data_IF_899368772516
#
_entry.id   IF_899368772516
#
_cell.length_a   1.000
_cell.length_b   1.000
_cell.length_c   1.000
_cell.angle_alpha   90.00
_cell.angle_beta   90.00
_cell.angle_gamma   90.00
#
_symmetry.space_group_name_H-M   'P 1'
#
loop_
_entity.id
_entity.type
_entity.pdbx_description
1 polymer ?
#
# COMPACT_ATOMS: atom_id res chain seq x y z
N UNK A 1 21.45 7.06 2.29
CA UNK A 1 21.54 5.95 2.82
C UNK A 1 21.34 4.33 2.04
N UNK A 2 22.20 3.71 1.79
CA UNK A 2 21.79 2.34 0.54
C UNK A 2 20.65 1.43 1.04
N UNK A 3 19.91 0.94 0.73
CA UNK A 3 18.37 -0.22 1.47
C UNK A 3 19.40 -1.03 2.04
N UNK A 4 20.82 -1.12 2.04
CA UNK A 4 21.08 -1.80 3.07
C UNK A 4 21.12 -1.74 4.32
N UNK A 5 21.31 -0.63 4.68
CA UNK A 5 21.60 0.04 5.77
C UNK A 5 20.48 0.69 6.26
N UNK A 6 19.16 0.51 5.91
CA UNK A 6 18.07 0.87 6.83
C UNK A 6 17.52 -0.93 7.37
N UNK A 7 17.29 -1.95 6.67
CA UNK A 7 17.91 -3.31 7.11
C UNK A 7 18.50 -3.48 8.11
N UNK A 8 19.92 -3.36 8.16
CA UNK A 8 20.46 -3.40 9.02
C UNK A 8 20.29 -2.48 10.44
N UNK A 9 19.51 -1.99 10.42
CA UNK A 9 19.15 -0.90 11.68
C UNK A 9 18.12 -1.80 12.62
N UNK A 10 17.06 -2.44 11.84
CA UNK A 10 16.11 -3.42 12.49
C UNK A 10 15.82 -4.64 11.91
N UNK A 11 16.65 -5.38 11.38
CA UNK A 11 16.42 -6.88 10.66
C UNK A 11 15.19 -7.83 11.35
N UNK A 12 15.08 -7.92 12.63
CA UNK A 12 14.09 -8.73 13.68
C UNK A 12 12.80 -8.11 13.20
N UNK A 13 12.54 -6.79 12.99
CA UNK A 13 11.59 -6.48 12.75
C UNK A 13 11.03 -6.62 11.28
N UNK A 14 12.20 -6.46 10.69
CA UNK A 14 11.71 -6.51 9.10
C UNK A 14 11.08 -7.80 8.95
N UNK A 15 12.13 -8.95 9.56
CA UNK A 15 11.41 -10.11 9.16
C UNK A 15 10.08 -10.86 9.52
N UNK A 16 10.14 -9.97 10.86
CA UNK A 16 8.73 -10.49 11.36
C UNK A 16 7.63 -9.74 10.60
N UNK A 17 7.44 -8.98 10.22
CA UNK A 17 6.32 -7.70 9.70
C UNK A 17 5.78 -8.19 8.45
N UNK A 18 7.12 -9.23 7.64
CA UNK A 18 6.97 -9.91 6.08
C UNK A 18 6.29 -11.18 6.53
N UNK A 19 6.52 -11.94 7.71
CA UNK A 19 5.77 -13.30 8.09
C UNK A 19 4.45 -13.12 8.48
N UNK A 20 3.84 -11.79 9.10
CA UNK A 20 2.81 -11.46 10.00
C UNK A 20 1.85 -10.40 8.32
N UNK A 21 2.56 -10.83 7.56
CA UNK A 21 2.03 -9.78 6.48
C UNK A 21 1.55 -11.18 5.47
N UNK A 22 2.41 -12.20 5.21
CA UNK A 22 2.36 -13.41 4.49
C UNK A 22 0.78 -13.78 5.13
N UNK A 23 1.51 -14.50 6.43
CA UNK A 23 0.16 -14.85 7.54
C UNK A 23 -1.21 -14.44 7.36
N UNK A 24 -1.58 -13.01 7.20
CA UNK A 24 -2.46 -12.19 7.06
C UNK A 24 -2.95 -12.08 5.98
N UNK A 25 -2.31 -12.54 5.17
CA UNK A 25 -3.04 -12.49 3.48
C UNK A 25 -3.25 -14.11 3.24
N UNK A 26 -2.72 -14.80 3.75
CA UNK A 26 -3.32 -16.26 3.90
C UNK A 26 -4.32 -16.13 4.65
N UNK A 27 -4.75 -15.36 5.58
CA UNK A 27 -5.82 -15.70 6.84
C UNK A 27 -6.79 -15.53 6.18
N UNK A 28 -7.21 -14.46 5.29
CA UNK A 28 -7.65 -13.36 4.58
C UNK A 28 -8.57 -14.77 3.55
N UNK A 29 -7.92 -15.01 2.57
CA UNK A 29 -8.44 -16.35 1.76
C UNK A 29 -8.68 -17.34 2.57
N UNK A 30 -8.19 -17.80 3.94
CA UNK A 30 -8.70 -18.69 4.55
C UNK A 30 -10.06 -18.47 5.19
N UNK A 31 -10.39 -17.63 5.62
CA UNK A 31 -11.72 -16.73 6.24
C UNK A 31 -12.72 -16.63 4.92
N UNK A 32 -12.57 -16.22 3.80
CA UNK A 32 -13.02 -16.48 2.56
C UNK A 32 -13.44 -18.08 1.98
N UNK A 33 -12.66 -19.35 2.65
CA UNK A 33 -13.04 -20.36 2.87
C UNK A 33 -13.80 -21.49 3.65
N UNK A 34 -13.62 -20.49 4.96
CA UNK A 34 -14.60 -20.98 5.88
C UNK A 34 -15.93 -20.59 5.66
N UNK A 35 -15.89 -19.25 4.75
CA UNK A 35 -17.11 -18.43 4.69
C UNK A 35 -17.95 -19.20 3.33
N UNK A 36 -17.09 -20.50 2.72
CA UNK A 36 -18.23 -21.22 1.69
C UNK A 36 -18.82 -22.19 2.51
N UNK A 37 -18.34 -22.49 4.00
CA UNK A 37 -18.87 -23.75 4.69
C UNK A 37 -20.21 -23.20 5.24
N UNK A 38 -19.85 -22.00 6.00
CA UNK A 38 -20.95 -21.27 6.08
C UNK A 38 -22.39 -21.14 5.84
N UNK A 39 -22.33 -20.74 3.87
CA UNK A 39 -22.82 -20.68 3.10
C UNK A 39 -23.54 -22.48 2.58
N UNK A 40 -22.87 -23.39 3.03
CA UNK A 40 -23.04 -24.86 2.90
C UNK A 40 -24.00 -25.38 4.39
N UNK A 41 -23.63 -24.81 5.05
CA UNK A 41 -24.35 -25.25 6.50
C UNK A 41 -25.82 -24.60 6.62
N UNK A 42 -25.74 -23.37 6.23
CA UNK A 42 -26.72 -22.34 6.29
C UNK A 42 -27.83 -23.34 5.08
N UNK A 43 -27.51 -23.73 4.05
CA UNK A 43 -28.35 -24.58 3.17
C UNK A 43 -28.72 -25.96 3.71
N UNK A 44 -28.06 -26.59 4.52
CA UNK A 44 -28.51 -27.69 5.01
C UNK A 44 -29.32 -27.78 6.41
N UNK A 45 -29.38 -26.08 6.56
CA UNK A 45 -30.08 -25.69 8.23
C UNK A 45 -29.01 -26.85 9.20
N UNK A 46 -28.13 -26.90 9.81
CA UNK A 46 -26.98 -27.28 10.53
C UNK A 46 -26.89 -25.95 11.32
N UNK A 47 -27.65 -25.78 12.46
CA UNK A 47 -27.39 -24.93 13.59
C UNK A 47 -26.19 -25.01 14.37
N UNK A 48 -25.54 -26.37 14.25
CA UNK A 48 -24.00 -26.54 15.19
C UNK A 48 -22.84 -26.18 13.85
N UNK A 49 -22.97 -26.48 12.82
CA UNK A 49 -21.89 -25.79 11.80
C UNK A 49 -22.27 -24.46 11.64
N UNK A 50 -23.03 -24.13 11.54
CA UNK A 50 -23.40 -22.54 11.26
C UNK A 50 -22.87 -21.84 12.57
N UNK A 51 -23.02 -22.14 13.97
CA UNK A 51 -22.21 -21.47 15.09
C UNK A 51 -21.24 -21.85 14.83
N UNK A 52 -20.17 -22.85 14.71
CA UNK A 52 -18.79 -23.10 14.61
C UNK A 52 -18.12 -22.36 13.23
N UNK A 53 -18.55 -22.44 12.35
CA UNK A 53 -18.21 -21.62 11.13
C UNK A 53 -18.30 -20.11 11.58
N UNK A 54 -19.16 -19.37 11.99
CA UNK A 54 -19.08 -18.27 12.30
C UNK A 54 -18.09 -17.81 13.14
N UNK A 55 -17.89 -18.48 14.36
CA UNK A 55 -17.05 -18.23 15.50
C UNK A 55 -15.78 -18.68 14.63
N UNK A 56 -15.25 -19.21 14.03
CA UNK A 56 -13.82 -19.08 13.01
C UNK A 56 -13.63 -18.25 11.99
N UNK A 57 -15.17 -18.19 11.26
CA UNK A 57 -14.78 -16.84 10.58
C UNK A 57 -14.47 -15.10 11.55
N UNK A 58 -15.04 -15.17 12.30
CA UNK A 58 -15.00 -14.13 13.76
C UNK A 58 -13.65 -14.08 14.00
N UNK A 59 -12.84 -15.36 14.01
CA UNK A 59 -11.71 -15.34 14.96
C UNK A 59 -10.50 -14.96 13.70
N UNK A 60 -10.55 -15.67 12.57
CA UNK A 60 -9.88 -15.24 11.74
C UNK A 60 -10.05 -13.62 10.88
N UNK A 61 -11.10 -13.38 11.15
CA UNK A 61 -11.19 -11.88 10.29
C UNK A 61 -10.73 -11.20 11.48
N UNK A 62 -11.02 -10.88 12.54
CA UNK A 62 -10.24 -10.25 14.03
C UNK A 62 -8.95 -10.17 14.04
N UNK A 63 -8.65 -11.64 14.14
CA UNK A 63 -7.18 -11.97 13.90
C UNK A 63 -6.64 -11.14 12.96
N UNK A 64 -6.51 -11.05 11.26
CA UNK A 64 -6.31 -10.88 10.12
C UNK A 64 -6.14 -9.38 10.51
N UNK A 65 -7.34 -8.72 10.68
CA UNK A 65 -7.45 -7.36 10.85
C UNK A 65 -6.59 -6.73 11.71
N UNK A 66 -6.38 -7.40 13.25
CA UNK A 66 -5.21 -6.83 14.29
C UNK A 66 -4.17 -7.38 13.41
N UNK A 67 -3.74 -8.16 12.72
CA UNK A 67 -2.04 -7.90 12.71
C UNK A 67 -1.92 -7.04 11.37
N UNK A 68 -3.39 -6.68 10.28
CA UNK A 68 -3.08 -5.73 9.83
C UNK A 68 -2.64 -4.20 10.63
N UNK A 69 -3.29 -3.91 11.21
CA UNK A 69 -3.85 -2.64 12.15
C UNK A 69 -2.29 -2.87 12.48
N UNK A 70 -1.75 -3.92 13.26
CA UNK A 70 -0.13 -4.01 13.91
C UNK A 70 0.98 -4.21 13.49
N UNK A 71 0.88 -4.05 12.12
CA UNK A 71 1.61 -3.66 10.95
C UNK A 71 1.76 -2.16 10.62
N UNK A 72 0.28 -1.80 10.33
CA UNK A 72 0.30 -0.04 10.41
C UNK A 72 0.84 1.04 11.39
N UNK A 73 0.95 -0.08 12.46
CA UNK A 73 1.34 0.95 14.06
C UNK A 73 2.84 0.57 14.16
N UNK A 74 3.27 -0.23 13.37
CA UNK A 74 5.27 -0.50 13.42
C UNK A 74 5.18 0.25 12.14
N UNK A 75 4.54 0.49 11.41
CA UNK A 75 5.26 1.26 10.06
C UNK A 75 4.90 2.59 10.58
N UNK A 76 3.75 3.09 11.58
CA UNK A 76 4.10 4.84 12.31
C UNK A 76 4.92 4.88 12.83
N UNK A 77 5.65 4.00 13.49
CA UNK A 77 6.54 3.87 14.59
C UNK A 77 7.99 4.36 13.77
N UNK A 78 7.77 3.75 12.94
CA UNK A 78 9.10 4.03 11.43
C UNK A 78 8.91 5.67 11.16
N UNK A 79 7.83 6.19 11.02
CA UNK A 79 7.98 7.28 10.41
C UNK A 79 8.80 8.39 10.97
N UNK A 80 8.44 8.30 12.68
CA UNK A 80 9.61 8.74 14.12
C UNK A 80 11.05 9.11 13.52
N UNK A 81 11.30 7.48 12.74
CA UNK A 81 12.90 7.71 12.82
C UNK A 81 12.76 8.70 11.32
N UNK A 82 12.16 9.05 10.62
CA UNK A 82 12.18 9.31 9.54
C UNK A 82 12.12 11.15 9.69
N UNK A 83 11.54 11.39 10.64
CA UNK A 83 11.79 12.46 11.71
C UNK A 83 12.88 12.69 12.04
N UNK A 84 13.46 11.73 12.76
CA UNK A 84 15.40 12.12 13.10
C UNK A 84 16.06 12.37 12.11
N UNK A 85 15.96 11.43 10.93
CA UNK A 85 16.55 11.92 9.92
C UNK A 85 16.58 13.32 9.04
N UNK A 86 15.23 13.71 9.22
CA UNK A 86 14.94 14.96 9.08
C UNK A 86 15.82 16.14 9.72
N UNK A 87 15.93 15.26 11.22
CA UNK A 87 16.24 16.49 12.26
C UNK A 87 17.86 16.05 11.82
N UNK A 88 18.91 15.16 11.68
CA UNK A 88 19.91 15.15 11.26
C UNK A 88 20.40 16.29 10.10
N UNK A 89 19.37 15.94 8.78
CA UNK A 89 19.64 16.63 7.54
C UNK A 89 19.14 18.01 7.85
N UNK A 90 18.72 18.80 8.10
CA UNK A 90 18.41 19.72 8.91
C UNK A 90 19.94 20.56 9.99
N UNK A 91 20.12 19.43 10.74
CA UNK A 91 21.52 19.98 10.91
C UNK A 91 22.73 19.57 10.74
N UNK A 92 22.61 19.00 9.67
CA UNK A 92 23.48 18.67 8.73
C UNK A 92 23.80 20.23 7.49
N UNK A 93 22.75 20.73 7.02
CA UNK A 93 22.65 21.59 6.28
C UNK A 93 22.78 22.73 6.95
N UNK A 94 22.67 23.27 8.27
CA UNK A 94 22.89 24.23 9.05
C UNK A 94 24.87 24.01 9.44
N UNK A 95 24.89 23.10 9.68
CA UNK A 95 26.44 22.74 10.16
C UNK A 95 27.59 23.29 8.92
N UNK A 96 27.35 22.64 8.12
CA UNK A 96 27.99 22.48 6.69
C UNK A 96 28.67 24.11 6.13
N UNK A 97 27.67 25.32 6.54
CA UNK A 97 28.45 26.74 6.24
C UNK A 97 28.46 26.48 4.37
N UNK A 98 28.06 25.50 3.75
CA UNK A 98 27.71 25.84 2.35
C UNK A 98 26.34 26.13 2.07
N UNK A 99 26.63 27.31 1.12
CA UNK A 99 25.52 28.27 0.54
C UNK A 99 24.46 26.80 -0.21
N UNK A 100 23.94 26.48 0.06
CA UNK A 100 22.72 25.45 -0.62
C UNK A 100 21.37 26.66 -1.34
N UNK A 101 20.97 26.41 -2.15
CA UNK A 101 19.78 26.85 -2.70
C UNK A 101 18.93 26.18 -1.80
N UNK A 102 17.93 27.05 -1.48
CA UNK A 102 16.70 26.95 -0.49
C UNK A 102 15.60 25.68 -1.04
N UNK A 103 15.24 25.92 -2.47
CA UNK A 103 14.70 25.20 -3.25
C UNK A 103 14.97 23.47 -2.75
N UNK A 104 16.37 23.63 -3.65
CA UNK A 104 17.20 22.41 -3.10
C UNK A 104 16.98 21.34 -1.78
N UNK A 105 16.87 21.86 -0.95
CA UNK A 105 17.13 21.57 0.80
C UNK A 105 15.43 21.50 1.21
N UNK A 106 14.70 22.13 0.41
CA UNK A 106 13.42 22.28 0.53
C UNK A 106 12.88 20.80 0.02
N UNK A 107 13.38 20.69 -1.31
CA UNK A 107 12.78 18.95 -2.14
C UNK A 107 13.50 17.52 -1.32
N UNK A 108 14.39 18.02 -1.08
CA UNK A 108 15.30 17.02 -0.34
C UNK A 108 14.28 16.18 1.01
N UNK A 109 14.28 17.60 1.36
CA UNK A 109 13.71 16.93 3.37
C UNK A 109 11.62 16.73 2.86
N UNK A 110 11.58 17.03 1.58
CA UNK A 110 10.12 16.85 1.71
C UNK A 110 9.83 15.74 0.74
N UNK A 111 10.11 15.56 -0.88
CA UNK A 111 10.02 15.16 -1.68
C UNK A 111 10.47 13.98 -1.65
N UNK A 112 12.08 13.96 -1.72
CA UNK A 112 13.06 12.69 -1.78
C UNK A 112 12.88 11.75 -0.41
N UNK A 113 12.86 12.25 1.01
CA UNK A 113 12.11 11.53 1.99
C UNK A 113 10.95 11.26 1.84
N UNK A 114 10.01 11.50 0.90
CA UNK A 114 8.52 11.25 1.10
C UNK A 114 8.89 10.23 0.15
N UNK A 115 9.38 10.25 -0.84
CA UNK A 115 9.63 9.40 -2.37
C UNK A 115 10.32 7.99 -1.47
N UNK A 116 11.02 8.33 -0.70
CA UNK A 116 12.17 7.02 -0.16
C UNK A 116 11.28 6.41 0.86
N UNK A 117 10.34 7.22 1.57
CA UNK A 117 9.17 6.52 2.21
C UNK A 117 7.90 5.45 1.59
N UNK A 118 7.28 6.43 0.15
CA UNK A 118 6.64 5.31 -0.32
C UNK A 118 6.85 4.04 -1.60
N UNK A 119 8.24 4.33 -1.92
CA UNK A 119 8.53 3.61 -2.72
C UNK A 119 9.05 2.45 -1.82
N UNK A 120 9.84 2.53 -0.97
CA UNK A 120 10.28 1.47 -0.31
C UNK A 120 9.72 1.08 0.93
N UNK A 121 8.79 1.44 1.65
CA UNK A 121 8.61 1.09 3.16
C UNK A 121 7.09 0.46 2.85
N UNK A 122 6.17 1.15 1.79
CA UNK A 122 4.68 0.86 2.01
C UNK A 122 4.77 -0.43 0.83
N UNK A 123 5.37 -0.48 -0.22
CA UNK A 123 5.91 -1.88 -1.45
C UNK A 123 6.27 -2.91 -0.53
N UNK A 124 7.26 -2.93 0.38
CA UNK A 124 8.05 -4.12 0.93
C UNK A 124 6.97 -4.73 1.78
N UNK A 125 6.09 -4.05 2.47
CA UNK A 125 4.85 -4.86 3.17
C UNK A 125 3.51 -5.38 2.55
N UNK A 126 3.30 -4.38 1.63
CA UNK A 126 2.08 -4.72 0.50
C UNK A 126 2.80 -5.98 -0.81
N UNK A 127 3.69 -5.74 -1.34
CA UNK A 127 4.46 -6.77 -1.35
C UNK A 127 3.64 -8.59 -1.09
N UNK A 128 4.63 -8.92 -0.17
CA UNK A 128 4.40 -10.13 0.51
C UNK A 128 2.76 -10.31 1.11
N UNK A 129 1.99 -9.35 1.67
CA UNK A 129 0.96 -9.33 1.73
C UNK A 129 -0.27 -9.95 0.28
N UNK A 130 -0.25 -8.83 -0.74
CA UNK A 130 -0.46 -9.08 -1.83
C UNK A 130 -0.36 -10.43 -2.38
N UNK A 131 1.13 -11.28 -2.57
CA UNK A 131 1.56 -11.84 -3.10
C UNK A 131 1.19 -13.19 -2.21
N UNK A 132 0.75 -13.33 -0.95
CA UNK A 132 0.46 -14.36 -0.66
C UNK A 132 -1.11 -14.63 -0.37
N UNK A 133 -2.34 -13.03 -0.28
CA UNK A 133 -3.43 -13.56 -1.00
C UNK A 133 -2.69 -14.31 -2.68
N UNK A 134 -2.54 -13.91 -3.60
CA UNK A 134 -2.66 -14.25 -4.74
C UNK A 134 -2.28 -15.72 -4.99
N UNK A 135 -1.20 -16.68 -4.07
CA UNK A 135 -0.36 -17.45 -4.10
C UNK A 135 -1.98 -18.12 -3.54
N UNK A 136 -2.33 -17.93 -2.10
CA UNK A 136 -3.45 -18.79 -1.54
C UNK A 136 -5.01 -18.85 -2.12
N UNK A 137 -5.31 -17.57 -2.77
CA UNK A 137 -6.07 -17.56 -3.46
C UNK A 137 -6.10 -18.82 -4.66
N UNK A 138 -5.24 -18.87 -5.71
CA UNK A 138 -4.46 -20.00 -6.84
C UNK A 138 -5.21 -20.78 -5.84
N UNK A 139 -4.25 -21.33 -4.87
CA UNK A 139 -4.54 -22.78 -4.07
C UNK A 139 -6.47 -23.13 -3.49
N UNK A 140 -6.84 -22.30 -3.23
CA UNK A 140 -7.64 -22.17 -2.88
C UNK A 140 -8.77 -22.56 -4.30
N UNK A 141 -8.81 -21.93 -5.09
CA UNK A 141 -9.37 -21.93 -6.72
C UNK A 141 -9.70 -22.95 -7.29
N UNK A 142 -7.57 -23.79 -7.24
CA UNK A 142 -7.77 -25.12 -7.48
C UNK A 142 -8.20 -26.34 -6.82
N UNK A 143 -8.07 -26.54 -4.87
CA UNK A 143 -8.98 -27.12 -4.56
C UNK A 143 -10.21 -27.13 -4.40
N UNK A 144 -10.97 -25.94 -4.77
CA UNK A 144 -12.65 -26.40 -5.22
C UNK A 144 -13.08 -26.77 -6.12
N UNK A 145 -12.21 -26.44 -7.62
CA UNK A 145 -12.49 -26.48 -8.93
C UNK A 145 -11.55 -26.46 -10.03
N UNK A 146 -11.19 -27.30 -10.72
CA UNK A 146 -10.39 -26.40 -12.02
C UNK A 146 -11.07 -25.55 -13.01
N UNK A 147 -11.94 -25.67 -13.58
CA UNK A 147 -13.32 -25.12 -14.27
C UNK A 147 -13.20 -23.36 -13.55
N UNK A 148 -13.12 -23.65 -12.46
CA UNK A 148 -13.36 -22.15 -11.65
C UNK A 148 -11.75 -21.36 -11.89
N UNK A 149 -11.17 -22.05 -11.31
CA UNK A 149 -9.66 -21.47 -11.94
C UNK A 149 -9.49 -20.82 -13.28
N UNK A 150 -10.33 -22.01 -14.26
CA UNK A 150 -9.83 -21.34 -15.73
C UNK A 150 -11.16 -20.26 -15.94
N UNK A 151 -11.94 -19.70 -15.53
CA UNK A 151 -12.98 -18.72 -15.71
C UNK A 151 -12.20 -17.47 -14.82
N UNK A 152 -11.65 -17.98 -13.70
CA UNK A 152 -10.89 -16.69 -12.78
C UNK A 152 -9.70 -16.03 -13.66
N UNK A 153 -8.93 -16.88 -14.10
CA UNK A 153 -8.48 -16.58 -15.52
C UNK A 153 -8.15 -15.56 -16.26
N UNK A 154 -9.61 -16.32 -17.02
CA UNK A 154 -9.93 -15.39 -18.34
C UNK A 154 -10.82 -13.94 -17.83
N UNK A 155 -11.48 -13.77 -16.59
CA UNK A 155 -11.79 -12.71 -15.91
C UNK A 155 -10.83 -11.67 -15.65
N UNK A 156 -9.63 -12.21 -14.71
CA UNK A 156 -8.20 -11.45 -14.58
C UNK A 156 -7.99 -10.92 -15.63
N UNK A 157 -7.82 -11.50 -16.93
CA UNK A 157 -6.97 -11.31 -17.90
C UNK A 157 -8.18 -10.07 -18.85
N UNK A 158 -9.27 -10.11 -18.91
CA UNK A 158 -10.15 -8.98 -19.17
C UNK A 158 -10.44 -7.81 -18.21
N UNK A 159 -10.73 -7.73 -16.85
CA UNK A 159 -9.93 -7.24 -16.22
C UNK A 159 -8.65 -6.48 -15.77
N UNK A 160 -7.85 -6.66 -16.56
CA UNK A 160 -6.58 -6.17 -16.56
C UNK A 160 -6.64 -5.60 -18.46
N UNK A 161 -6.87 -6.04 -19.45
CA UNK A 161 -7.28 -5.25 -20.44
C UNK A 161 -7.95 -4.04 -20.62
N UNK A 162 -9.04 -4.28 -20.51
CA UNK A 162 -10.15 -3.63 -20.57
C UNK A 162 -9.95 -2.33 -20.21
N UNK A 163 -9.23 -1.91 -19.12
CA UNK A 163 -9.42 -0.27 -18.29
C UNK A 163 -7.51 0.16 -19.20
N UNK A 164 -6.78 -0.69 -19.61
CA UNK A 164 -5.86 -0.61 -20.79
C UNK A 164 -5.71 0.00 -21.68
N UNK A 165 -7.44 -0.35 -22.52
CA UNK A 165 -7.34 -0.22 -23.33
C UNK A 165 -8.63 0.97 -23.65
N UNK A 166 -9.10 1.30 -22.41
CA UNK A 166 -9.63 2.56 -22.15
C UNK A 166 -8.73 3.70 -22.17
N UNK A 167 -7.90 3.57 -21.00
CA UNK A 167 -6.51 4.53 -20.94
C UNK A 167 -6.24 4.75 -22.28
N UNK A 168 -5.72 3.62 -22.84
CA UNK A 168 -5.16 4.14 -24.23
C UNK A 168 -5.81 4.87 -25.48
N UNK A 169 -7.18 4.55 -25.29
CA UNK A 169 -8.31 5.84 -26.45
C UNK A 169 -8.06 7.10 -25.73
N UNK A 170 -8.16 7.15 -24.39
CA UNK A 170 -8.73 8.65 -23.76
C UNK A 170 -7.01 9.31 -23.06
N UNK A 171 -5.88 8.52 -23.61
CA UNK A 171 -4.35 9.19 -23.58
C UNK A 171 -3.92 9.24 -25.17
N UNK A 172 -4.87 9.36 -26.13
CA UNK A 172 -4.46 10.44 -27.24
C UNK A 172 -4.38 11.69 -26.56
N UNK A 173 -3.53 12.38 -26.76
CA UNK A 173 -2.74 13.52 -25.95
C UNK A 173 -4.19 14.33 -25.66
N UNK A 174 -4.51 14.18 -24.54
CA UNK A 174 -5.43 15.91 -24.08
C UNK A 174 -3.80 16.91 -24.80
N UNK A 175 -4.82 18.30 -25.55
CA UNK A 175 -4.11 19.50 -25.95
C UNK A 175 -3.66 19.45 -24.61
N UNK A 176 -2.11 19.41 -24.98
CA UNK A 176 -1.12 20.01 -23.51
C UNK A 176 -1.46 21.27 -22.68
N UNK A 177 -2.63 21.33 -21.97
CA UNK A 177 -3.30 22.88 -21.39
C UNK A 177 -1.78 23.54 -20.99
N UNK A 178 -1.40 24.01 -21.96
CA UNK A 178 -0.05 24.74 -21.74
C UNK A 178 -0.09 25.98 -20.55
N UNK A 179 0.79 25.78 -18.78
CA UNK A 179 0.51 27.51 -18.23
C UNK A 179 -0.21 28.16 -18.19
N UNK A 180 -1.47 28.19 -18.63
CA UNK A 180 -2.46 28.89 -17.68
C UNK A 180 -2.70 29.15 -16.53
N UNK A 181 -3.30 27.84 -16.15
CA UNK A 181 -3.45 27.96 -14.63
C UNK A 181 -2.39 28.51 -13.77
N UNK A 182 -0.27 27.79 -14.04
CA UNK A 182 1.03 28.62 -13.50
C UNK A 182 0.46 30.30 -13.49
N UNK A 183 0.06 30.61 -15.11
CA UNK A 183 0.33 31.78 -15.03
C UNK A 183 -1.10 32.91 -14.21
N UNK A 184 -2.25 32.55 -14.15
CA UNK A 184 -3.07 32.93 -13.29
C UNK A 184 -2.83 32.76 -12.09
N UNK A 185 -2.40 31.88 -11.26
CA UNK A 185 -1.90 31.73 -10.37
C UNK A 185 -0.71 32.46 -9.81
N UNK A 186 -0.13 32.73 -10.55
CA UNK A 186 1.51 33.78 -10.63
C UNK A 186 0.50 35.49 -10.44
N UNK A 187 -0.31 35.21 -11.80
CA UNK A 187 -1.18 36.50 -11.61
C UNK A 187 -1.78 37.18 -10.22
N UNK A 188 -2.53 36.16 -9.63
CA UNK A 188 -3.24 36.23 -8.40
C UNK A 188 -2.02 36.76 -7.40
N UNK A 189 -1.22 36.10 -7.07
CA UNK A 189 0.02 36.19 -6.50
C UNK A 189 0.59 37.21 -6.36
N UNK A 190 1.01 37.89 -7.37
CA UNK A 190 1.21 39.28 -7.81
C UNK A 190 0.56 40.31 -7.34
N UNK A 191 -0.53 40.31 -8.03
CA UNK A 191 -1.58 41.26 -7.69
C UNK A 191 -2.14 41.37 -6.70
N UNK A 192 -1.77 40.41 -5.55
CA UNK A 192 -2.05 40.90 -3.93
C UNK A 192 -1.38 41.69 -3.64
N UNK A 193 0.22 41.35 -4.17
CA UNK A 193 1.37 41.87 -3.35
C UNK A 193 1.39 43.69 -3.82
N UNK A 194 1.10 43.93 -5.25
CA UNK A 194 0.82 45.27 -5.33
C UNK A 194 -0.18 46.03 -4.86
N UNK A 195 -1.04 45.18 -4.15
CA UNK A 195 -2.38 46.11 -3.43
C UNK A 195 -2.06 46.41 -1.70
N UNK A 196 -1.26 46.16 -1.56
CA UNK A 196 -0.51 46.31 0.08
C UNK A 196 0.56 47.31 0.06
N UNK A 197 0.64 48.02 -1.26
CA UNK A 197 1.80 49.10 -0.72
C UNK A 197 0.57 50.34 -1.30
#
# INVERSE_FOLDING_TARGET
MNFKDFIKTNYFRFIYMNILSVISGAAVIGAGYVQMYFLTDVKNKDWRGILVTVLLMGLLYIGTQGMIYYIQFEIRIQEEYNQQIRNKLARHYFLDQRNHKVADVQNRMTNDLEMVRTNFFDWYIIIPFYGAIFVSALIALLSINWMIFLVSIVVDVISYFIPKLIQKRWSKPQPMFPSKTNIILMFWQNGFLALKN
#
